data_IF_988461933777
#
_entry.id   IF_988461933777
#
_cell.length_a   1.000
_cell.length_b   1.000
_cell.length_c   1.000
_cell.angle_alpha   90.00
_cell.angle_beta   90.00
_cell.angle_gamma   90.00
#
_symmetry.space_group_name_H-M   'P 1'
#
loop_
_entity.id
_entity.type
_entity.pdbx_description
1 polymer ?
#
# COMPACT_ATOMS: atom_id res chain seq x y z
N UNK A 1 8.52 -8.83 -7.36
CA UNK A 1 7.86 -7.56 -6.59
C UNK A 1 6.34 -7.62 -6.05
N UNK A 2 5.82 -8.55 -7.45
CA UNK A 2 4.17 -8.67 -7.03
C UNK A 2 3.57 -9.42 -6.00
N UNK A 3 4.50 -11.28 -6.13
CA UNK A 3 4.54 -12.34 -5.09
C UNK A 3 4.86 -11.76 -3.99
N UNK A 4 6.09 -11.09 -3.74
CA UNK A 4 6.15 -10.25 -2.42
C UNK A 4 5.03 -9.64 -1.92
N UNK A 5 4.36 -8.65 -3.04
CA UNK A 5 3.74 -7.81 -2.34
C UNK A 5 2.07 -8.13 -1.70
N UNK A 6 2.30 -9.75 -2.28
CA UNK A 6 0.58 -10.51 -2.24
C UNK A 6 0.88 -11.01 -0.57
N UNK A 7 2.11 -11.54 -0.52
CA UNK A 7 2.39 -12.48 0.72
C UNK A 7 2.23 -11.15 1.88
N UNK A 8 3.00 -10.31 2.14
CA UNK A 8 3.21 -8.98 2.68
C UNK A 8 1.52 -8.91 3.13
N UNK A 9 0.95 -8.70 2.15
CA UNK A 9 -0.77 -8.30 2.02
C UNK A 9 -1.25 -9.33 3.42
N UNK A 10 -0.83 -10.57 2.55
CA UNK A 10 -1.36 -11.92 3.98
C UNK A 10 -0.79 -11.60 4.84
N UNK A 11 0.02 -11.68 5.03
CA UNK A 11 1.68 -11.70 6.66
C UNK A 11 0.86 -10.06 7.27
N UNK A 12 0.62 -9.00 6.53
CA UNK A 12 0.56 -8.16 7.94
C UNK A 12 -0.63 -7.55 7.77
N UNK A 13 -1.26 -7.62 6.84
CA UNK A 13 -3.26 -7.55 7.07
C UNK A 13 -4.13 -8.79 7.38
N UNK A 14 -4.15 -9.75 6.93
CA UNK A 14 -4.93 -11.16 6.92
C UNK A 14 -5.52 -11.33 5.80
N UNK A 15 -5.12 -10.08 4.97
CA UNK A 15 -6.15 -9.84 3.48
C UNK A 15 -5.66 -11.09 1.95
N UNK A 16 -6.46 -11.41 1.25
CA UNK A 16 -6.09 -11.91 0.50
C UNK A 16 -6.91 -10.99 -0.93
N UNK A 17 -6.33 -11.04 -2.26
CA UNK A 17 -6.69 -10.10 -3.23
C UNK A 17 -7.01 -11.37 -4.41
N UNK A 18 -8.66 -10.79 -5.04
CA UNK A 18 -8.71 -11.52 -6.31
C UNK A 18 -8.27 -10.97 -7.52
N UNK A 19 -7.63 -9.36 -7.61
CA UNK A 19 -6.89 -8.55 -8.51
C UNK A 19 -5.99 -7.95 -8.04
N UNK A 20 -4.93 -7.77 -8.79
CA UNK A 20 -3.98 -7.35 -8.37
C UNK A 20 -3.62 -6.20 -9.41
N UNK A 21 -3.12 -4.88 -9.67
CA UNK A 21 -3.25 -3.99 -10.32
C UNK A 21 -1.72 -3.56 -9.94
N UNK A 22 -0.64 -3.13 -11.23
CA UNK A 22 0.39 -2.58 -10.73
C UNK A 22 0.48 -0.74 -10.59
N UNK A 23 1.02 -0.26 -10.31
CA UNK A 23 0.84 1.14 -10.10
C UNK A 23 2.04 1.95 -10.66
N UNK A 24 3.15 0.70 -10.76
CA UNK A 24 4.40 1.51 -11.01
C UNK A 24 5.59 1.18 -9.99
N UNK A 25 7.27 1.77 -10.73
CA UNK A 25 7.85 1.39 -10.41
C UNK A 25 8.48 3.37 -10.29
N UNK A 26 9.40 3.37 -8.56
CA UNK A 26 9.66 4.57 -8.21
C UNK A 26 11.10 4.25 -7.26
N UNK A 27 11.72 5.33 -7.52
CA UNK A 27 13.10 5.63 -6.94
C UNK A 27 12.72 6.78 -6.12
N UNK A 28 13.35 6.31 -4.67
CA UNK A 28 12.90 6.82 -3.61
C UNK A 28 13.85 8.03 -3.42
N UNK A 29 14.93 7.75 -3.54
CA UNK A 29 16.03 8.86 -3.23
C UNK A 29 17.44 8.16 -4.20
N UNK A 30 16.79 8.40 -5.31
CA UNK A 30 18.31 8.20 -6.21
C UNK A 30 19.01 9.32 -6.35
N UNK A 31 19.56 10.40 -5.35
CA UNK A 31 20.93 11.00 -5.17
C UNK A 31 21.28 10.45 -3.80
N UNK A 32 20.51 9.14 -2.99
CA UNK A 32 21.04 8.74 -1.64
C UNK A 32 21.35 6.96 -1.84
N UNK A 33 20.46 6.78 -2.56
CA UNK A 33 20.06 5.03 -2.29
C UNK A 33 19.39 4.66 -3.49
N UNK A 34 19.74 3.77 -4.17
CA UNK A 34 19.63 2.45 -5.43
C UNK A 34 18.24 1.85 -5.27
N UNK A 35 17.45 2.20 -3.77
CA UNK A 35 16.28 1.72 -3.49
C UNK A 35 15.14 2.12 -4.70
N UNK A 36 14.71 0.91 -4.62
CA UNK A 36 13.39 1.28 -5.59
C UNK A 36 11.96 0.43 -5.21
N UNK A 37 10.80 1.52 -5.02
CA UNK A 37 9.56 1.51 -4.34
C UNK A 37 8.49 0.76 -5.54
N UNK A 38 8.30 0.01 -5.40
CA UNK A 38 6.91 -0.73 -6.67
C UNK A 38 5.64 -0.95 -5.90
N UNK A 39 4.74 -0.18 -6.70
CA UNK A 39 3.23 0.04 -5.61
C UNK A 39 2.26 -1.07 -6.46
N UNK A 40 1.17 -1.57 -5.91
CA UNK A 40 0.40 -2.07 -6.17
C UNK A 40 -0.96 -1.78 -5.73
N UNK A 41 -2.32 -2.11 -6.23
CA UNK A 41 -3.65 -1.62 -5.60
C UNK A 41 -4.21 -3.35 -5.64
N UNK A 42 -4.16 -3.70 -4.50
CA UNK A 42 -5.18 -4.97 -4.16
C UNK A 42 -7.03 -4.79 -4.17
N UNK A 43 -7.63 -5.49 -4.84
CA UNK A 43 -9.36 -5.53 -5.14
C UNK A 43 -9.96 -6.92 -5.15
N UNK A 44 -10.95 -6.79 -4.46
CA UNK A 44 -11.96 -7.82 -4.46
C UNK A 44 -11.55 -8.48 -3.30
N UNK A 45 -11.46 -8.01 -2.00
CA UNK A 45 -10.19 -8.37 -0.88
C UNK A 45 -11.33 -9.66 -0.16
N UNK A 46 -10.74 -10.76 0.24
CA UNK A 46 -10.95 -11.63 1.37
C UNK A 46 -10.56 -11.38 2.84
N UNK A 47 -11.42 -11.33 3.61
CA UNK A 47 -10.54 -11.48 5.31
C UNK A 47 -9.79 -13.02 5.78
N UNK A 48 -8.80 -12.76 5.94
CA UNK A 48 -8.61 -14.45 7.24
C UNK A 48 -7.83 -13.53 8.01
N UNK A 49 -6.90 -14.82 8.80
CA UNK A 49 -6.16 -14.67 9.66
C UNK A 49 -4.88 -14.06 8.99
N UNK A 50 -4.55 -12.76 9.92
CA UNK A 50 -3.01 -12.35 9.57
C UNK A 50 -1.80 -13.32 10.23
N UNK A 51 -0.37 -12.98 9.67
CA UNK A 51 0.70 -13.47 10.01
C UNK A 51 1.77 -12.87 9.99
N UNK A 52 2.09 -11.90 11.02
CA UNK A 52 3.16 -10.73 11.04
C UNK A 52 4.06 -11.68 11.80
N UNK A 53 4.80 -11.15 11.26
CA UNK A 53 6.85 -11.40 11.92
C UNK A 53 6.61 -11.41 13.22
N UNK A 54 7.81 -11.81 14.32
CA UNK A 54 7.38 -11.60 15.39
C UNK A 54 8.39 -9.85 15.67
N UNK A 55 9.07 -9.72 14.88
CA UNK A 55 9.91 -8.07 14.53
C UNK A 55 8.51 -6.80 14.49
N UNK A 56 7.01 -6.96 13.82
CA UNK A 56 6.38 -6.66 13.16
C UNK A 56 5.56 -5.72 14.34
N UNK A 57 5.46 -4.65 14.77
CA UNK A 57 3.96 -3.90 15.26
C UNK A 57 3.48 -3.05 15.26
N UNK A 58 2.16 -3.62 14.34
CA UNK A 58 1.47 -3.13 13.38
C UNK A 58 0.33 -3.56 14.04
N UNK A 59 -0.76 -1.73 13.75
CA UNK A 59 -1.73 -2.08 14.16
C UNK A 59 -2.88 -1.37 12.55
N UNK A 60 -3.85 -2.39 12.13
CA UNK A 60 -4.29 -2.08 10.67
C UNK A 60 -5.70 -1.55 11.13
N UNK A 61 -5.69 -0.42 10.58
CA UNK A 61 -6.95 0.39 10.20
C UNK A 61 -7.77 0.03 8.79
N UNK A 62 -9.09 0.47 8.95
CA UNK A 62 -10.11 0.59 7.83
C UNK A 62 -10.94 2.15 8.23
N UNK A 63 -9.90 2.43 6.48
CA UNK A 63 -10.81 4.24 6.34
C UNK A 63 -11.16 4.25 5.34
N UNK A 64 -12.38 5.13 4.90
CA UNK A 64 -13.31 5.71 3.43
C UNK A 64 -11.80 6.36 2.79
N UNK A 65 -11.87 5.83 1.44
CA UNK A 65 -10.74 6.31 0.48
C UNK A 65 -10.17 7.90 0.43
N UNK A 66 -11.94 8.68 0.81
CA UNK A 66 -11.74 10.04 0.44
C UNK A 66 -11.16 10.76 1.45
N UNK A 67 -11.17 10.00 2.93
CA UNK A 67 -10.66 10.18 4.18
C UNK A 67 -9.34 10.57 4.01
N UNK A 68 -8.75 8.71 3.72
CA UNK A 68 -7.37 8.50 3.27
C UNK A 68 -6.47 9.97 2.33
N UNK A 69 -7.17 10.05 1.52
CA UNK A 69 -6.94 11.10 0.36
C UNK A 69 -6.65 12.17 1.01
N UNK A 70 -7.86 13.03 1.97
CA UNK A 70 -7.43 14.07 2.81
C UNK A 70 -6.55 13.98 3.28
N UNK A 71 -6.10 12.96 4.18
CA UNK A 71 -4.84 13.04 4.98
C UNK A 71 -3.47 13.07 4.21
N UNK A 72 -3.18 12.70 3.15
CA UNK A 72 -2.32 12.74 2.06
C UNK A 72 -2.26 14.11 1.78
N UNK A 73 -2.88 14.99 1.59
CA UNK A 73 -3.38 16.50 1.51
C UNK A 73 -3.00 17.21 2.77
N UNK A 74 -3.08 16.79 4.10
CA UNK A 74 -3.35 17.76 4.72
C UNK A 74 -1.78 17.37 6.08
N UNK A 75 -1.46 16.49 5.53
CA UNK A 75 0.41 15.94 6.14
C UNK A 75 -0.35 15.18 7.34
N UNK A 76 -1.69 14.64 7.67
CA UNK A 76 -1.26 13.37 8.64
C UNK A 76 -0.86 11.55 7.85
N UNK A 77 -0.52 11.50 7.16
CA UNK A 77 0.01 10.60 5.92
C UNK A 77 1.25 11.23 5.15
N UNK A 78 2.43 11.46 5.68
CA UNK A 78 3.79 11.95 4.94
C UNK A 78 4.55 11.10 4.37
N UNK A 79 4.31 9.44 4.91
CA UNK A 79 5.36 8.33 3.84
C UNK A 79 4.98 8.33 2.25
N UNK A 80 6.26 8.36 2.04
CA UNK A 80 5.86 9.06 0.34
C UNK A 80 5.60 8.05 -0.45
N UNK A 81 5.72 6.63 -0.30
CA UNK A 81 4.88 5.25 -0.93
C UNK A 81 3.12 5.07 -0.63
N UNK A 82 3.22 5.66 0.49
CA UNK A 82 1.41 6.02 0.96
C UNK A 82 1.04 6.89 0.26
N UNK A 83 1.31 8.26 -0.17
CA UNK A 83 1.17 9.41 -1.08
C UNK A 83 0.72 9.07 -2.16
N UNK A 84 2.14 9.05 -2.81
CA UNK A 84 2.25 8.19 -3.97
C UNK A 84 1.16 7.20 -4.18
N UNK A 85 0.87 6.10 -3.80
CA UNK A 85 -0.20 4.91 -3.79
C UNK A 85 -1.83 5.76 -4.26
N UNK A 86 -1.88 6.40 -3.06
CA UNK A 86 -3.37 6.89 -2.88
C UNK A 86 -3.44 8.01 -3.98
N UNK A 87 -2.61 8.83 -4.31
CA UNK A 87 -3.34 9.92 -5.60
C UNK A 87 -2.92 8.68 -6.86
N UNK A 88 -1.73 7.65 -6.90
CA UNK A 88 -1.97 7.22 -8.33
C UNK A 88 -3.71 6.30 -8.17
N UNK A 89 -4.17 6.01 -7.30
CA UNK A 89 -5.40 5.37 -7.28
C UNK A 89 -6.21 6.37 -7.61
N UNK A 90 -6.34 7.65 -7.10
CA UNK A 90 -7.42 8.62 -7.56
C UNK A 90 -7.34 9.17 -8.78
N UNK A 91 -6.00 9.45 -9.10
CA UNK A 91 -5.78 9.37 -10.73
C UNK A 91 -6.20 8.22 -11.29
N UNK A 92 -6.30 7.27 -11.56
CA UNK A 92 -6.64 6.18 -12.09
C UNK A 92 -8.39 6.11 -12.01
N UNK A 93 -9.19 6.56 -11.13
CA UNK A 93 -10.39 6.56 -11.43
C UNK A 93 -10.63 5.35 -10.50
N UNK A 94 -10.14 4.27 -9.82
CA UNK A 94 -10.08 3.33 -9.11
C UNK A 94 -10.90 3.27 -7.81
N UNK A 95 -10.57 4.05 -7.18
CA UNK A 95 -11.49 4.50 -5.84
C UNK A 95 -11.73 6.36 -5.80
#
# INVERSE_FOLDING_TARGET
PQECALRELKEETGLSATKITNLGRFHLSNCITDEEGYLFVAQGLTEGATDMEETEVLTIKRLPFEEVFQMTQDGRITDVLSVLAVTKIRLAGIA
#
